data_IF_718801127031
#
_entry.id   IF_718801127031
#
_cell.length_a   1.000
_cell.length_b   1.000
_cell.length_c   1.000
_cell.angle_alpha   90.00
_cell.angle_beta   90.00
_cell.angle_gamma   90.00
#
_symmetry.space_group_name_H-M   'P 1'
#
loop_
_entity.id
_entity.type
_entity.pdbx_description
1 polymer ?
#
# COMPACT_ATOMS: atom_id res chain seq x y z
N UNK A 1 4.91 18.27 11.53
CA UNK A 1 4.23 17.35 11.67
C UNK A 1 3.20 17.25 11.16
N UNK A 2 2.05 18.50 10.60
CA UNK A 2 0.90 18.54 9.94
C UNK A 2 1.28 17.90 8.01
N UNK A 3 2.24 18.68 7.71
CA UNK A 3 2.63 18.39 6.16
C UNK A 3 3.20 16.96 6.00
N UNK A 4 3.79 16.73 6.73
CA UNK A 4 4.02 15.11 6.28
C UNK A 4 3.11 14.07 6.40
N UNK A 5 2.22 14.24 7.52
CA UNK A 5 0.70 13.82 7.15
C UNK A 5 -0.04 14.06 5.98
N UNK A 6 0.08 15.02 5.23
CA UNK A 6 -0.74 15.54 4.39
C UNK A 6 -0.29 14.82 3.20
N UNK A 7 0.87 15.26 2.98
CA UNK A 7 2.04 14.36 2.33
C UNK A 7 1.68 12.81 1.47
N UNK A 8 1.96 12.18 2.51
CA UNK A 8 1.79 10.30 3.28
C UNK A 8 0.14 10.53 2.52
N UNK A 9 -0.53 10.80 3.16
CA UNK A 9 -2.46 11.13 2.80
C UNK A 9 -2.25 11.16 0.98
N UNK A 10 -1.42 12.52 0.04
CA UNK A 10 -1.38 12.65 -1.24
C UNK A 10 -0.72 11.31 -2.12
N UNK A 11 0.26 10.35 -1.21
CA UNK A 11 0.45 9.74 -1.71
C UNK A 11 -0.37 8.65 -2.11
N UNK A 12 -0.99 8.19 -0.75
CA UNK A 12 -1.96 6.97 -0.48
C UNK A 12 -2.80 7.15 -1.42
N UNK A 13 -3.76 8.45 -1.95
CA UNK A 13 -4.60 8.94 -3.00
C UNK A 13 -4.08 8.56 -4.13
N UNK A 14 -2.65 8.87 -5.03
CA UNK A 14 -2.07 8.38 -6.04
C UNK A 14 -2.14 6.54 -5.95
N UNK A 15 -1.74 6.12 -5.03
CA UNK A 15 -2.08 4.19 -5.14
C UNK A 15 -3.67 4.13 -4.91
N UNK A 16 -4.16 4.71 -4.63
CA UNK A 16 -5.81 4.38 -4.67
C UNK A 16 -6.05 4.83 -5.73
N UNK A 17 -5.35 5.62 -6.64
CA UNK A 17 -5.86 5.88 -8.20
C UNK A 17 -5.70 4.95 -8.61
N UNK A 18 -4.43 4.88 -8.81
CA UNK A 18 -3.64 3.74 -9.39
C UNK A 18 -4.11 2.45 -9.38
N UNK A 19 -5.08 1.68 -7.96
CA UNK A 19 -5.88 0.80 -8.15
C UNK A 19 -7.14 0.77 -8.56
N UNK A 20 -7.71 1.74 -8.22
CA UNK A 20 -9.30 2.20 -9.39
C UNK A 20 -8.76 2.33 -10.86
N UNK A 21 -8.05 2.77 -11.20
CA UNK A 21 -7.35 2.63 -12.60
C UNK A 21 -6.76 1.32 -13.45
N UNK A 22 -6.32 0.36 -12.23
CA UNK A 22 -6.49 -0.75 -12.79
C UNK A 22 -7.48 -1.79 -12.82
N UNK A 23 -8.48 -1.85 -11.87
CA UNK A 23 -9.62 -2.24 -12.07
C UNK A 23 -10.41 -2.27 -12.55
N UNK A 24 -11.06 -0.30 -13.03
CA UNK A 24 -11.65 -0.01 -14.39
C UNK A 24 -10.96 -0.47 -15.77
N UNK A 25 -9.60 -0.79 -15.63
CA UNK A 25 -9.37 -1.29 -17.11
C UNK A 25 -9.27 -3.02 -17.53
N UNK A 26 -9.54 -3.52 -15.70
CA UNK A 26 -9.91 -5.00 -16.07
C UNK A 26 -11.47 -5.19 -15.69
N UNK A 27 -12.04 -4.13 -15.81
CA UNK A 27 -13.58 -4.21 -16.14
C UNK A 27 -14.71 -4.65 -15.71
N UNK A 28 -13.80 -4.44 -14.16
CA UNK A 28 -14.41 -4.52 -12.90
C UNK A 28 -15.34 -3.88 -12.30
N UNK A 29 -16.95 -4.16 -11.68
CA UNK A 29 -18.04 -4.13 -11.81
C UNK A 29 -17.72 -3.23 -9.67
N UNK A 30 -17.22 -4.17 -9.13
CA UNK A 30 -17.48 -4.60 -7.52
C UNK A 30 -15.95 -4.66 -7.21
N UNK A 31 -15.06 -3.91 -6.61
CA UNK A 31 -14.00 -3.83 -6.27
C UNK A 31 -13.73 -3.24 -5.13
N UNK A 32 -12.54 -3.39 -4.32
CA UNK A 32 -11.48 -3.13 -3.54
C UNK A 32 -10.81 -2.13 -3.01
N UNK A 33 -10.61 -0.82 -2.50
CA UNK A 33 -9.89 0.19 -2.57
C UNK A 33 -9.23 -0.12 -1.28
N UNK A 34 -7.62 0.31 -0.97
CA UNK A 34 -7.03 0.36 0.50
C UNK A 34 -7.65 1.86 1.48
N UNK A 35 -8.09 1.55 2.60
CA UNK A 35 -8.24 2.55 2.92
C UNK A 35 -7.11 3.69 3.35
N UNK A 36 -7.73 5.24 3.11
CA UNK A 36 -6.52 5.76 4.30
C UNK A 36 -6.09 5.35 5.75
N UNK A 37 -4.71 5.38 6.15
CA UNK A 37 -4.31 4.89 7.15
C UNK A 37 -3.55 6.85 7.64
N UNK A 38 -3.40 6.87 8.69
CA UNK A 38 -3.54 8.31 9.53
C UNK A 38 -3.14 7.69 10.45
N UNK A 39 -1.45 8.75 10.76
CA UNK A 39 -0.54 8.04 12.18
C UNK A 39 -1.07 9.05 12.79
N UNK A 40 -1.31 8.41 14.15
CA UNK A 40 -2.54 9.00 15.11
C UNK A 40 -2.11 10.68 15.25
N UNK A 41 -2.91 11.66 14.49
CA UNK A 41 -2.93 12.92 14.63
C UNK A 41 -4.26 13.66 14.21
N UNK A 42 -4.89 13.13 13.14
CA UNK A 42 -6.25 13.31 12.69
C UNK A 42 -6.98 12.64 13.77
N UNK A 43 -8.16 13.24 14.67
CA UNK A 43 -9.52 12.88 15.46
C UNK A 43 -9.91 12.64 14.17
N UNK A 44 -10.73 11.95 13.86
CA UNK A 44 -11.94 11.73 12.63
C UNK A 44 -12.92 12.48 12.54
N UNK A 45 -13.17 13.61 13.24
CA UNK A 45 -14.09 14.79 13.26
C UNK A 45 -14.29 15.50 12.02
N UNK A 46 -13.68 15.41 11.03
CA UNK A 46 -14.24 16.08 9.56
C UNK A 46 -14.38 15.24 8.21
N UNK A 47 -15.28 14.30 8.04
CA UNK A 47 -15.57 13.90 6.90
C UNK A 47 -16.73 13.98 6.09
N UNK A 48 -16.41 14.51 5.12
CA UNK A 48 -17.31 15.07 3.95
C UNK A 48 -17.98 13.78 4.03
N UNK A 49 -19.28 13.71 5.05
CA UNK A 49 -20.47 12.45 4.68
C UNK A 49 -20.52 11.31 3.34
N UNK A 50 -20.50 12.08 2.43
CA UNK A 50 -20.90 11.87 0.98
C UNK A 50 -19.99 11.11 0.46
N UNK A 51 -19.23 10.65 0.45
CA UNK A 51 -17.84 9.91 -0.29
C UNK A 51 -17.24 8.71 0.53
N UNK A 52 -18.72 8.17 1.82
CA UNK A 52 -18.56 7.29 2.93
C UNK A 52 -19.19 5.79 2.09
N UNK A 53 -20.51 6.24 1.41
CA UNK A 53 -20.80 4.84 0.50
C UNK A 53 -20.43 4.63 -0.24
N UNK A 54 -20.28 2.87 -0.14
CA UNK A 54 -19.43 2.62 -1.35
C UNK A 54 -20.14 2.73 -2.78
N UNK A 55 -21.42 2.66 -2.79
CA UNK A 55 -22.54 2.98 -3.97
C UNK A 55 -22.22 4.10 -4.44
N UNK A 56 -22.32 5.49 -3.63
CA UNK A 56 -22.39 6.70 -3.90
C UNK A 56 -20.61 7.05 -4.87
N UNK A 57 -19.76 6.39 -4.14
CA UNK A 57 -17.90 6.33 -4.68
C UNK A 57 -18.28 5.42 -6.04
N UNK A 58 -18.99 4.28 -6.05
CA UNK A 58 -19.06 3.76 -6.62
C UNK A 58 -19.70 4.25 -8.17
N UNK A 59 -20.58 5.62 -8.12
CA UNK A 59 -21.55 5.53 -9.12
C UNK A 59 -20.19 7.33 -9.81
N UNK A 60 -19.44 7.53 -8.75
CA UNK A 60 -18.33 8.40 -9.04
C UNK A 60 -17.11 8.22 -10.58
N UNK A 61 -16.96 6.76 -9.71
CA UNK A 61 -16.70 6.45 -10.70
C UNK A 61 -17.06 5.02 -12.10
N UNK A 62 -18.53 5.52 -11.93
CA UNK A 62 -19.06 4.50 -12.87
C UNK A 62 -19.04 3.36 -13.01
N UNK A 63 -18.87 2.78 -11.84
CA UNK A 63 -19.52 1.51 -11.35
C UNK A 63 -20.10 1.07 -9.97
N UNK A 64 -20.69 -0.42 -10.33
CA UNK A 64 -21.56 -0.84 -8.84
C UNK A 64 -21.02 -0.46 -7.45
N UNK A 65 -19.83 -0.89 -7.31
CA UNK A 65 -19.02 -0.31 -5.92
C UNK A 65 -18.28 -0.69 -5.84
N UNK A 66 -17.74 0.24 -5.03
CA UNK A 66 -16.01 0.26 -4.66
C UNK A 66 -15.79 0.70 -2.82
N UNK A 67 -15.43 -0.82 -2.28
CA UNK A 67 -15.17 -0.94 -1.15
C UNK A 67 -13.95 -0.37 -0.49
N UNK A 68 -13.88 0.26 0.59
CA UNK A 68 -12.95 0.53 1.20
C UNK A 68 -12.45 -0.07 1.96
N UNK A 69 -11.15 -0.92 1.96
CA UNK A 69 -11.17 -1.91 3.00
C UNK A 69 -9.54 -1.54 3.89
N UNK A 70 -9.83 -1.61 5.28
CA UNK A 70 -8.61 -0.83 6.59
C UNK A 70 -7.13 -1.46 6.12
N UNK A 71 -6.62 -0.91 6.19
CA UNK A 71 -4.86 -1.29 6.30
C UNK A 71 -4.69 -0.51 7.84
N UNK A 72 -3.54 -1.67 7.93
CA UNK A 72 -3.15 -1.21 9.23
C UNK A 72 -1.56 -0.32 9.31
N UNK A 73 -1.09 -0.22 8.20
CA UNK A 73 0.06 0.33 7.50
C UNK A 73 0.19 1.93 6.59
N UNK A 74 0.68 2.35 6.65
CA UNK A 74 1.15 3.26 5.26
C UNK A 74 1.58 3.08 4.10
N UNK A 75 1.30 3.38 3.47
CA UNK A 75 1.08 2.44 1.61
C UNK A 75 1.46 3.51 1.22
N UNK A 76 1.44 4.37 1.35
CA UNK A 76 2.49 5.86 0.49
C UNK A 76 3.58 5.49 -0.52
N UNK A 77 4.53 4.78 0.40
CA UNK A 77 5.59 4.21 -0.37
C UNK A 77 5.79 3.57 -1.66
N UNK A 78 4.47 2.80 -2.17
CA UNK A 78 3.87 2.54 -3.45
C UNK A 78 3.50 3.38 -4.37
N UNK A 79 3.24 5.02 -3.81
CA UNK A 79 3.42 5.28 -5.24
C UNK A 79 4.81 6.27 -5.77
N UNK A 80 5.74 6.15 -5.13
CA UNK A 80 6.73 7.02 -5.25
C UNK A 80 8.08 6.08 -4.96
N UNK A 81 7.67 5.20 -3.80
CA UNK A 81 9.44 4.38 -3.33
C UNK A 81 9.47 3.46 -4.68
N UNK A 82 11.17 3.46 -5.08
CA UNK A 82 11.93 2.78 -5.24
C UNK A 82 11.44 1.24 -5.89
N UNK A 83 11.05 0.64 -7.13
CA UNK A 83 10.29 -0.27 -7.44
C UNK A 83 11.47 -1.70 -7.23
N UNK A 84 11.59 -2.58 -7.32
CA UNK A 84 12.37 -3.87 -6.97
C UNK A 84 11.18 -4.98 -7.79
N UNK A 85 11.78 -5.52 -8.59
CA UNK A 85 10.83 -7.01 -9.34
C UNK A 85 11.68 -8.17 -8.39
N UNK A 86 10.84 -8.50 -7.47
CA UNK A 86 11.30 -9.90 -6.87
C UNK A 86 11.45 -11.49 -7.67
N UNK A 87 9.77 -11.12 -7.89
CA UNK A 87 9.63 -12.45 -8.92
C UNK A 87 8.53 -12.16 -10.23
N UNK A 88 7.88 -13.30 -10.54
CA UNK A 88 6.88 -12.94 -12.13
C UNK A 88 5.67 -12.32 -11.42
N UNK A 89 5.08 -12.60 -9.85
CA UNK A 89 3.88 -12.02 -9.36
C UNK A 89 4.12 -11.12 -8.11
N UNK A 90 5.54 -10.51 -7.45
CA UNK A 90 6.05 -10.40 -6.83
C UNK A 90 6.45 -9.16 -7.03
N UNK A 91 6.26 -7.46 -6.37
CA UNK A 91 7.15 -6.44 -6.44
C UNK A 91 7.16 -6.02 -4.82
N UNK A 92 8.25 -5.55 -4.98
CA UNK A 92 8.14 -4.56 -3.65
C UNK A 92 8.68 -2.91 -4.04
N UNK A 93 8.42 -2.38 -3.32
CA UNK A 93 8.92 -0.96 -2.82
C UNK A 93 9.16 0.11 -1.63
N UNK A 94 10.16 0.47 -1.81
CA UNK A 94 11.35 1.14 -0.49
C UNK A 94 11.64 2.18 -0.89
N UNK A 95 11.38 2.85 0.01
CA UNK A 95 12.28 4.02 0.28
C UNK A 95 13.68 4.01 1.62
N UNK A 96 14.00 5.52 1.46
CA UNK A 96 15.01 6.35 2.20
C UNK A 96 14.44 6.10 3.64
N UNK A 97 13.36 6.68 3.77
CA UNK A 97 12.63 6.95 5.52
C UNK A 97 12.20 5.51 6.15
N UNK A 98 12.77 4.64 5.81
CA UNK A 98 12.71 3.01 6.08
C UNK A 98 11.16 2.58 5.84
N UNK A 99 10.85 2.93 5.10
CA UNK A 99 9.33 1.58 4.55
C UNK A 99 9.55 1.15 3.14
N UNK A 100 9.21 -0.46 3.85
CA UNK A 100 9.15 -1.19 2.69
C UNK A 100 7.77 -1.92 2.61
N UNK A 101 6.98 -2.02 1.06
CA UNK A 101 5.91 -2.97 0.97
C UNK A 101 6.32 -3.68 0.02
N UNK A 102 5.55 -5.17 0.09
CA UNK A 102 5.79 -6.24 -1.06
C UNK A 102 4.36 -6.37 -1.22
N UNK A 103 4.09 -6.57 -2.57
CA UNK A 103 2.95 -6.46 -3.41
C UNK A 103 2.87 -7.80 -4.06
N UNK A 104 2.57 -8.92 -3.94
CA UNK A 104 1.99 -10.24 -4.35
C UNK A 104 1.00 -10.69 -4.92
N UNK A 105 0.84 -12.03 -6.24
CA UNK A 105 -0.49 -12.41 -5.96
C UNK A 105 -0.65 -13.54 -5.28
N UNK A 106 0.59 -14.05 -4.65
CA UNK A 106 0.35 -15.40 -4.13
C UNK A 106 0.93 -14.95 -2.28
N UNK A 107 0.63 -15.62 -1.64
CA UNK A 107 0.88 -15.48 -0.06
C UNK A 107 2.79 -15.53 -0.03
N UNK A 108 3.11 -14.77 0.20
CA UNK A 108 4.45 -15.00 0.53
C UNK A 108 4.82 -16.06 1.64
N UNK A 109 5.30 -16.81 1.24
CA UNK A 109 6.24 -17.99 2.31
C UNK A 109 7.68 -18.48 2.90
N UNK A 110 8.51 -17.16 1.82
CA UNK A 110 9.83 -17.28 1.95
C UNK A 110 10.25 -16.15 3.02
N UNK A 111 11.26 -16.48 3.42
CA UNK A 111 12.18 -15.04 4.43
C UNK A 111 12.48 -13.77 3.26
N UNK A 112 12.15 -12.59 3.70
CA UNK A 112 13.04 -11.24 2.33
C UNK A 112 14.08 -11.31 3.54
N UNK A 113 14.84 -11.22 2.17
CA UNK A 113 16.79 -10.73 2.31
C UNK A 113 16.60 -9.09 2.14
N UNK A 114 16.83 -7.70 3.32
CA UNK A 114 16.78 -6.37 2.38
C UNK A 114 18.42 -5.89 3.01
N UNK A 115 18.92 -4.89 1.77
CA UNK A 115 19.70 -4.68 1.91
C UNK A 115 20.17 -3.45 2.49
N UNK A 116 20.28 -2.80 3.24
CA UNK A 116 20.21 -0.97 3.66
C UNK A 116 21.95 -0.62 4.02
N UNK A 117 22.54 0.24 3.10
CA UNK A 117 24.02 0.85 3.42
C UNK A 117 24.62 -0.53 3.63
N UNK A 118 24.42 -1.57 3.24
CA UNK A 118 25.44 -2.62 2.81
C UNK A 118 24.86 -3.39 4.36
N UNK A 119 24.18 -3.34 5.15
CA UNK A 119 23.42 -3.82 6.23
C UNK A 119 22.48 -5.20 5.69
N UNK A 120 22.49 -6.37 6.03
CA UNK A 120 21.43 -7.00 5.03
C UNK A 120 20.15 -8.04 6.69
N UNK A 121 19.73 -7.47 6.28
CA UNK A 121 18.32 -7.78 7.31
C UNK A 121 17.01 -8.50 7.12
N UNK A 122 17.32 -9.72 7.72
CA UNK A 122 15.92 -10.97 7.29
C UNK A 122 14.63 -10.74 8.33
N UNK A 123 13.56 -10.31 7.39
CA UNK A 123 12.15 -10.18 7.57
C UNK A 123 11.22 -11.44 7.26
N UNK A 124 11.05 -12.26 8.07
CA UNK A 124 9.87 -13.07 8.38
C UNK A 124 8.41 -12.43 7.75
N UNK A 125 7.54 -13.05 6.64
CA UNK A 125 6.66 -12.58 6.27
C UNK A 125 5.60 -12.46 7.04
N UNK A 126 5.38 -13.72 8.28
CA UNK A 126 4.54 -13.56 9.77
C UNK A 126 4.61 -12.50 9.90
N UNK A 127 5.96 -11.74 10.57
CA UNK A 127 6.39 -10.46 11.36
C UNK A 127 5.94 -9.23 10.52
N UNK A 128 5.44 -9.71 9.03
CA UNK A 128 4.77 -8.23 8.40
C UNK A 128 3.36 -8.02 8.94
N UNK A 129 2.92 -6.19 8.54
CA UNK A 129 1.80 -6.20 8.91
C UNK A 129 0.84 -6.35 7.27
N UNK A 130 -0.16 -6.83 7.26
CA UNK A 130 -0.82 -7.34 5.64
C UNK A 130 -1.80 -6.93 5.94
N UNK A 131 -2.28 -7.02 4.63
CA UNK A 131 -3.33 -6.45 3.75
C UNK A 131 -3.80 -7.17 2.45
N UNK A 132 -5.30 -7.45 2.08
CA UNK A 132 -5.50 -8.52 0.76
C UNK A 132 -6.33 -7.04 -0.11
N UNK A 133 -6.25 -7.21 -1.08
CA UNK A 133 -6.44 -5.94 -1.68
C UNK A 133 -6.45 -6.86 -3.22
N UNK A 134 -8.00 -6.94 -3.99
CA UNK A 134 -8.25 -7.18 -4.74
C UNK A 134 -7.81 -8.47 -5.41
N UNK A 135 -7.47 -9.68 -4.46
CA UNK A 135 -6.86 -10.75 -4.52
C UNK A 135 -5.41 -10.84 -4.82
N UNK A 136 -4.69 -9.44 -4.15
CA UNK A 136 -3.28 -9.26 -3.84
C UNK A 136 -2.68 -9.15 -2.39
N UNK A 137 -1.61 -9.91 -1.99
CA UNK A 137 -1.35 -9.70 -0.20
C UNK A 137 -0.63 -8.85 -0.67
N UNK A 138 -1.02 -7.69 0.32
CA UNK A 138 0.09 -6.60 0.43
C UNK A 138 0.64 -6.53 2.04
N UNK A 139 2.18 -6.60 2.03
CA UNK A 139 2.71 -6.61 3.41
C UNK A 139 3.67 -5.34 3.33
N UNK A 140 3.40 -5.20 4.84
CA UNK A 140 4.34 -4.04 5.46
C UNK A 140 5.38 -4.61 6.42
N UNK A 141 6.78 -3.92 6.31
CA UNK A 141 7.64 -3.99 7.06
C UNK A 141 8.03 -2.21 7.20
N UNK A 142 8.57 -2.17 8.48
CA UNK A 142 9.86 -0.92 8.47
C UNK A 142 11.14 -1.70 8.67
N UNK A 143 12.10 -1.10 7.84
CA UNK A 143 13.67 -1.09 7.73
C UNK A 143 13.97 -0.04 8.10
N UNK A 144 15.74 0.07 8.11
CA UNK A 144 16.36 0.27 8.50
C UNK A 144 16.69 1.77 7.56
N UNK A 145 16.64 2.94 7.70
CA UNK A 145 16.73 4.34 7.19
C UNK A 145 18.13 4.22 6.57
N UNK A 146 18.13 4.47 5.28
CA UNK A 146 19.49 4.78 4.34
C UNK A 146 18.99 3.68 2.88
N UNK A 147 20.28 3.98 2.23
CA UNK A 147 19.73 3.49 0.59
C UNK A 147 19.70 1.98 0.61
N UNK A 148 18.60 1.66 -0.11
CA UNK A 148 18.16 -0.10 0.11
C UNK A 148 18.88 0.10 -1.35
N UNK A 149 19.84 -0.91 -1.33
CA UNK A 149 20.16 -1.35 -2.09
C UNK A 149 20.02 -2.87 -2.99
N UNK A 150 19.45 -3.68 -2.55
CA UNK A 150 18.87 -4.83 -2.38
C UNK A 150 17.94 -5.56 -1.80
N UNK A 151 16.94 -6.04 -2.80
CA UNK A 151 15.81 -6.91 -1.75
C UNK A 151 15.70 -8.25 -2.82
N UNK A 152 15.59 -9.38 -1.79
CA UNK A 152 15.39 -10.29 -2.19
C UNK A 152 14.66 -11.76 -1.55
N UNK A 153 13.72 -12.39 -2.02
CA UNK A 153 13.00 -13.75 -1.37
C UNK A 153 13.82 -14.88 -1.28
#
# INVERSE_FOLDING_TARGET
MMYNAYEKTARQEVVRQKVISQQLAAGKQAFTIPDYYFVKLQNSGGHFGFFHDPAVYGDYYGVQTIIKKKVKFDYSVVADGQQHKLANDTVAYSNTEGDLVVISTTPLSLQMTVTVDGVKKMIQPEKMKQAEINQQFWYYAPIDKGEVTAISL
#
